data_IF_765644830892
#
_entry.id   IF_765644830892
#
_cell.length_a   1.000
_cell.length_b   1.000
_cell.length_c   1.000
_cell.angle_alpha   90.00
_cell.angle_beta   90.00
_cell.angle_gamma   90.00
#
_symmetry.space_group_name_H-M   'P 1'
#
loop_
_entity.id
_entity.type
_entity.pdbx_description
1 polymer ?
#
# COMPACT_ATOMS: atom_id res chain seq x y z
N UNK A 1 1.32 28.38 -16.85
CA UNK A 1 1.66 26.92 -17.31
C UNK A 1 3.07 26.54 -18.01
N UNK A 2 4.16 25.22 -17.56
CA UNK A 2 5.76 25.71 -17.91
C UNK A 2 5.11 24.11 -18.80
N UNK A 3 5.81 24.21 -20.19
CA UNK A 3 5.89 22.79 -20.72
C UNK A 3 7.31 22.20 -20.64
N UNK A 4 8.03 20.64 -20.76
CA UNK A 4 8.79 19.83 -20.86
C UNK A 4 9.63 20.13 -19.21
N UNK A 5 10.74 19.07 -19.02
CA UNK A 5 10.83 18.75 -17.54
C UNK A 5 11.19 20.08 -16.97
N UNK A 6 11.24 20.09 -15.44
CA UNK A 6 11.72 21.00 -14.44
C UNK A 6 13.10 19.89 -14.05
N UNK A 7 13.96 20.32 -14.70
CA UNK A 7 15.30 19.56 -14.16
C UNK A 7 16.67 20.52 -13.06
N UNK A 8 16.33 20.84 -12.03
CA UNK A 8 17.18 21.91 -11.55
C UNK A 8 18.35 21.12 -10.77
N UNK A 9 19.45 22.27 -10.90
CA UNK A 9 20.27 21.80 -10.25
C UNK A 9 20.75 22.27 -8.95
N UNK A 10 21.73 21.62 -7.94
CA UNK A 10 22.30 22.07 -6.59
C UNK A 10 21.22 21.46 -5.04
N UNK A 11 21.82 21.32 -4.16
CA UNK A 11 20.79 21.23 -3.44
C UNK A 11 20.69 22.41 -2.47
N UNK A 12 19.47 22.79 -1.62
CA UNK A 12 19.71 23.36 -0.65
C UNK A 12 20.24 22.70 0.78
N UNK A 13 20.14 23.22 2.18
CA UNK A 13 20.46 22.39 3.09
C UNK A 13 19.15 22.05 3.65
N UNK A 14 19.89 21.82 5.22
CA UNK A 14 19.01 21.32 6.17
C UNK A 14 17.57 22.65 6.76
N UNK A 15 19.06 23.32 6.83
CA UNK A 15 18.10 24.66 7.82
C UNK A 15 17.85 25.76 6.07
N UNK A 16 18.12 25.74 5.54
CA UNK A 16 17.60 26.56 4.35
C UNK A 16 17.80 25.49 2.79
N UNK A 17 16.13 24.56 3.19
CA UNK A 17 15.93 23.98 1.84
C UNK A 17 15.39 24.82 0.69
N UNK A 18 15.57 24.21 -0.47
CA UNK A 18 14.80 24.70 -1.38
C UNK A 18 13.46 24.72 -2.09
N UNK A 19 12.58 25.74 -2.20
CA UNK A 19 11.72 25.77 -2.19
C UNK A 19 10.51 26.10 -3.26
N UNK A 20 9.74 25.09 -4.18
CA UNK A 20 9.42 25.63 -4.95
C UNK A 20 7.71 25.25 -5.03
N UNK A 21 6.78 26.46 -4.93
CA UNK A 21 5.49 26.14 -4.53
C UNK A 21 4.60 27.07 -5.39
N UNK A 22 3.17 27.01 -5.43
CA UNK A 22 2.09 27.60 -5.87
C UNK A 22 2.23 28.70 -5.13
N UNK A 23 2.34 30.19 -6.36
CA UNK A 23 1.84 31.59 -5.54
C UNK A 23 0.47 32.08 -6.14
N UNK A 24 0.05 32.71 -5.15
CA UNK A 24 -1.08 33.66 -5.61
C UNK A 24 -2.79 32.69 -5.56
N UNK A 25 -3.33 33.42 -5.26
CA UNK A 25 -4.98 32.47 -6.10
C UNK A 25 -5.45 31.79 -7.16
N UNK A 26 -5.80 31.30 -7.48
CA UNK A 26 -6.42 30.51 -8.32
C UNK A 26 -5.87 29.06 -8.43
N UNK A 27 -6.20 28.65 -9.82
CA UNK A 27 -5.85 26.99 -10.19
C UNK A 27 -4.24 26.64 -9.94
N UNK A 28 -3.84 25.43 -9.23
CA UNK A 28 -2.54 25.14 -9.60
C UNK A 28 -1.90 25.45 -10.41
N UNK A 29 -0.03 26.17 -10.58
CA UNK A 29 0.67 26.18 -11.59
C UNK A 29 0.47 24.89 -11.96
N UNK A 30 1.05 24.66 -13.36
CA UNK A 30 1.09 22.97 -13.61
C UNK A 30 1.90 23.10 -15.04
N UNK A 31 3.30 22.16 -14.68
CA UNK A 31 4.04 21.66 -15.27
C UNK A 31 3.41 20.60 -16.34
N UNK A 32 3.66 20.09 -17.47
CA UNK A 32 3.22 19.45 -18.02
C UNK A 32 4.81 18.90 -18.99
N UNK A 33 4.81 17.36 -18.82
CA UNK A 33 6.03 17.20 -19.67
C UNK A 33 6.16 16.57 -20.59
N UNK A 34 5.00 16.89 -21.42
CA UNK A 34 5.04 16.87 -22.29
C UNK A 34 5.34 15.24 -23.20
N UNK A 35 5.30 14.06 -22.83
CA UNK A 35 5.24 13.11 -23.10
C UNK A 35 7.12 12.36 -22.57
N UNK A 36 8.05 13.19 -22.15
CA UNK A 36 8.98 12.82 -21.46
C UNK A 36 9.30 11.88 -20.48
N UNK A 37 10.72 11.79 -19.98
CA UNK A 37 10.61 10.75 -19.38
C UNK A 37 10.21 11.52 -17.76
N UNK A 38 10.27 12.41 -17.35
CA UNK A 38 9.53 12.98 -16.17
C UNK A 38 9.30 14.44 -16.37
N UNK A 39 7.80 14.96 -15.89
CA UNK A 39 7.72 16.16 -15.70
C UNK A 39 8.42 17.43 -14.77
N UNK A 40 8.79 16.58 -13.20
CA UNK A 40 9.52 17.07 -12.86
C UNK A 40 10.75 15.97 -12.54
N UNK A 41 12.05 16.78 -12.57
CA UNK A 41 13.06 15.60 -12.50
C UNK A 41 13.94 15.93 -11.16
N UNK A 42 14.17 15.52 -10.25
CA UNK A 42 15.30 15.43 -9.11
C UNK A 42 16.27 14.87 -9.09
N UNK A 43 17.38 14.55 -9.69
CA UNK A 43 18.39 14.10 -9.84
C UNK A 43 19.74 14.42 -9.24
N UNK A 44 20.21 13.77 -7.79
CA UNK A 44 21.27 13.35 -7.19
C UNK A 44 21.54 14.73 -6.16
N UNK A 45 20.03 15.64 -5.95
CA UNK A 45 20.31 16.77 -5.01
C UNK A 45 18.79 16.66 -4.07
N UNK A 46 19.67 17.34 -2.70
CA UNK A 46 18.83 16.98 -1.85
C UNK A 46 18.12 18.22 -0.97
N UNK A 47 17.69 18.56 -0.29
CA UNK A 47 16.84 19.74 0.87
C UNK A 47 15.99 20.00 -0.54
N UNK A 48 14.71 19.91 -0.84
CA UNK A 48 13.99 20.40 -2.16
C UNK A 48 12.57 20.08 -1.63
N UNK A 49 11.45 21.19 -1.68
CA UNK A 49 10.51 20.77 -1.16
C UNK A 49 9.63 21.75 -2.62
N UNK A 50 8.64 20.59 -3.00
CA UNK A 50 7.75 21.10 -4.03
C UNK A 50 6.27 20.67 -3.33
N UNK A 51 5.74 22.02 -3.84
CA UNK A 51 4.29 22.09 -2.63
C UNK A 51 3.60 22.28 -3.93
N UNK A 52 2.10 22.57 -3.90
CA UNK A 52 1.10 22.58 -4.50
C UNK A 52 1.10 22.77 -5.92
N UNK A 53 1.81 21.69 -6.78
CA UNK A 53 2.06 21.68 -8.28
C UNK A 53 1.23 21.24 -8.66
N UNK A 54 0.58 21.17 -10.32
CA UNK A 54 -0.42 19.98 -11.02
C UNK A 54 0.94 19.64 -12.05
N UNK A 55 0.98 18.19 -12.15
CA UNK A 55 2.15 17.82 -12.70
C UNK A 55 0.99 16.95 -14.07
N UNK A 56 1.48 16.57 -15.05
CA UNK A 56 1.06 15.64 -16.36
C UNK A 56 1.97 15.96 -17.09
N UNK A 57 2.03 14.39 -18.02
CA UNK A 57 3.18 14.07 -17.96
C UNK A 57 2.27 12.65 -19.19
N UNK A 58 1.53 13.05 -20.54
CA UNK A 58 0.86 12.83 -21.26
C UNK A 58 1.56 12.93 -22.52
N UNK A 59 1.52 11.53 -23.11
CA UNK A 59 1.91 11.07 -24.44
C UNK A 59 0.85 10.13 -25.25
N UNK A 60 0.78 10.24 -26.46
CA UNK A 60 0.09 9.11 -27.17
C UNK A 60 0.33 7.61 -26.95
N UNK A 61 1.73 7.36 -26.97
CA UNK A 61 2.14 5.89 -26.94
C UNK A 61 2.47 5.72 -25.04
N UNK A 62 2.42 4.38 -24.61
CA UNK A 62 3.19 4.39 -23.51
C UNK A 62 4.28 3.85 -23.21
N UNK A 63 4.90 4.50 -22.19
CA UNK A 63 6.74 4.53 -21.93
C UNK A 63 7.03 4.53 -20.84
N UNK A 64 8.27 4.37 -20.35
CA UNK A 64 8.92 4.57 -18.75
C UNK A 64 8.80 6.57 -19.05
N UNK A 65 7.51 6.74 -18.12
CA UNK A 65 7.62 8.07 -17.40
C UNK A 65 7.11 8.34 -16.23
N UNK A 66 7.01 9.57 -15.76
CA UNK A 66 7.17 9.32 -13.96
C UNK A 66 6.48 11.32 -14.23
N UNK A 67 5.36 11.29 -13.46
CA UNK A 67 4.97 12.74 -13.19
C UNK A 67 6.14 13.60 -12.34
N UNK A 68 6.32 13.15 -11.02
CA UNK A 68 7.58 13.48 -10.40
C UNK A 68 8.50 12.85 -10.35
N UNK A 69 9.80 12.63 -10.46
CA UNK A 69 10.82 11.48 -10.73
C UNK A 69 11.72 12.35 -9.35
N UNK A 70 12.03 11.30 -8.20
CA UNK A 70 13.78 11.71 -7.17
C UNK A 70 14.31 10.75 -7.79
N UNK A 71 15.48 10.88 -8.29
CA UNK A 71 16.58 10.19 -8.29
C UNK A 71 17.80 9.86 -7.99
N UNK A 72 17.51 9.41 -6.64
CA UNK A 72 19.09 9.74 -5.75
C UNK A 72 20.76 9.72 -6.23
N UNK A 73 21.60 10.15 -5.68
CA UNK A 73 22.86 10.02 -6.11
C UNK A 73 23.29 8.84 -5.65
N UNK A 74 23.89 8.03 -6.67
CA UNK A 74 24.17 6.96 -6.64
C UNK A 74 25.93 6.53 -5.60
N UNK A 75 26.45 7.74 -5.50
CA UNK A 75 27.45 7.78 -4.53
C UNK A 75 27.43 8.75 -3.40
N UNK A 76 25.79 8.62 -2.78
CA UNK A 76 25.55 9.58 -1.36
C UNK A 76 24.17 9.31 -1.28
N UNK A 77 24.30 9.93 0.16
CA UNK A 77 23.05 10.01 0.64
C UNK A 77 21.91 11.03 0.02
N UNK A 78 21.14 11.08 -0.81
CA UNK A 78 19.67 11.90 -1.19
C UNK A 78 19.16 12.13 0.26
N UNK A 79 18.75 12.96 0.54
CA UNK A 79 17.91 13.62 1.27
C UNK A 79 17.20 15.30 1.85
N UNK A 80 16.11 14.81 2.41
CA UNK A 80 15.66 16.08 2.70
C UNK A 80 14.19 16.34 1.82
N UNK A 81 13.91 15.77 0.55
CA UNK A 81 12.90 15.86 -0.08
C UNK A 81 11.68 15.82 0.47
N UNK A 82 10.85 17.06 -0.02
CA UNK A 82 9.58 17.10 0.54
C UNK A 82 8.63 17.29 -0.38
N UNK A 83 7.25 16.23 -1.06
CA UNK A 83 6.66 16.49 -2.28
C UNK A 83 5.44 16.73 -1.03
N UNK A 84 4.87 17.55 -1.48
CA UNK A 84 4.00 17.47 -0.50
C UNK A 84 2.39 18.91 -1.41
N UNK A 85 1.09 17.92 -1.28
CA UNK A 85 0.06 18.57 -1.89
C UNK A 85 0.12 19.28 -3.28
N UNK A 86 0.60 18.54 -4.14
CA UNK A 86 0.52 18.40 -5.54
C UNK A 86 -0.61 17.61 -6.17
N UNK A 87 -0.71 17.73 -7.32
CA UNK A 87 -1.72 17.12 -7.97
C UNK A 87 -0.98 16.25 -9.11
N UNK A 88 -1.10 15.15 -9.43
CA UNK A 88 -0.24 14.39 -10.03
C UNK A 88 -1.10 13.67 -11.03
N UNK A 89 -1.56 13.89 -12.45
CA UNK A 89 -2.53 13.35 -13.02
C UNK A 89 -2.37 13.07 -14.70
N UNK A 90 -2.19 12.28 -15.67
CA UNK A 90 -2.89 12.09 -17.20
C UNK A 90 -0.70 11.73 -16.87
N UNK A 91 -0.70 10.72 -16.93
CA UNK A 91 0.73 10.20 -16.81
C UNK A 91 0.80 8.49 -17.49
N UNK A 92 1.22 8.81 -18.92
CA UNK A 92 1.30 7.44 -19.46
C UNK A 92 2.12 6.60 -19.62
N UNK A 93 2.22 6.24 -18.22
CA UNK A 93 3.15 5.22 -17.90
C UNK A 93 3.18 4.02 -18.77
N UNK A 94 4.51 3.30 -18.53
CA UNK A 94 3.97 1.97 -19.09
C UNK A 94 4.08 0.77 -17.94
N UNK A 95 3.65 -0.58 -18.28
CA UNK A 95 2.88 -1.25 -17.15
C UNK A 95 3.40 -2.65 -17.39
N UNK A 96 4.29 -2.59 -18.30
CA UNK A 96 4.30 -4.11 -19.26
C UNK A 96 5.08 -4.89 -18.17
N UNK A 97 4.72 -6.20 -17.90
CA UNK A 97 5.36 -7.41 -17.46
C UNK A 97 5.70 -8.19 -18.56
N UNK A 98 6.94 -7.80 -19.02
CA UNK A 98 7.53 -8.30 -20.09
C UNK A 98 8.46 -10.15 -19.37
N UNK A 99 8.40 -11.10 -19.71
CA UNK A 99 9.23 -12.39 -19.13
C UNK A 99 10.79 -11.81 -19.10
N UNK A 100 10.98 -10.97 -19.70
CA UNK A 100 12.49 -10.48 -20.09
C UNK A 100 12.78 -9.11 -19.20
N UNK A 101 11.96 -8.31 -19.03
CA UNK A 101 12.11 -7.20 -18.42
C UNK A 101 10.74 -7.00 -17.19
N UNK A 102 11.35 -7.11 -16.10
CA UNK A 102 10.54 -7.12 -14.94
C UNK A 102 10.39 -6.10 -14.95
N UNK A 103 11.28 -5.05 -15.51
CA UNK A 103 11.81 -3.78 -15.06
C UNK A 103 10.23 -2.35 -15.52
N UNK A 104 10.30 -2.57 -16.58
CA UNK A 104 9.38 -1.43 -16.84
C UNK A 104 8.21 -1.40 -15.55
N UNK A 105 7.36 -2.16 -15.32
CA UNK A 105 6.81 -1.80 -14.03
C UNK A 105 6.92 -1.80 -12.83
N UNK A 106 8.56 -1.74 -12.60
CA UNK A 106 8.63 -1.15 -11.38
C UNK A 106 9.96 -0.03 -11.74
N UNK A 107 9.59 1.18 -12.60
CA UNK A 107 10.21 1.92 -13.13
C UNK A 107 9.91 3.36 -13.16
N UNK A 108 8.00 3.16 -13.32
CA UNK A 108 7.10 3.96 -13.70
C UNK A 108 6.08 4.51 -13.00
N UNK A 109 5.87 5.44 -12.49
CA UNK A 109 4.89 6.37 -11.33
C UNK A 109 4.71 7.67 -11.36
N UNK A 110 3.17 7.78 -11.13
CA UNK A 110 2.69 9.21 -10.33
C UNK A 110 3.97 9.95 -10.46
N UNK A 111 4.31 9.66 -8.73
CA UNK A 111 5.70 10.02 -8.45
C UNK A 111 6.55 8.91 -7.57
N UNK A 112 7.55 8.97 -8.30
CA UNK A 112 8.36 7.95 -8.07
C UNK A 112 10.06 8.62 -8.01
N UNK A 113 10.29 7.90 -6.58
CA UNK A 113 11.30 8.04 -5.59
C UNK A 113 12.21 6.82 -5.68
N UNK A 114 13.47 7.24 -6.64
CA UNK A 114 14.60 5.86 -6.73
C UNK A 114 15.86 6.07 -6.45
N UNK A 115 16.54 4.94 -6.14
CA UNK A 115 17.89 4.58 -6.51
C UNK A 115 18.36 3.89 -7.65
N UNK A 116 19.11 5.11 -8.23
CA UNK A 116 19.33 4.13 -9.55
C UNK A 116 20.68 3.13 -9.49
N UNK A 117 20.34 2.24 -8.93
CA UNK A 117 21.22 0.94 -8.57
C UNK A 117 21.01 0.54 -7.22
N UNK A 118 22.23 -0.20 -6.72
CA UNK A 118 22.03 -0.77 -5.16
C UNK A 118 22.04 0.03 -4.06
N UNK A 119 21.41 0.23 -3.33
CA UNK A 119 20.96 0.97 -1.82
C UNK A 119 22.29 0.06 -1.31
N UNK A 120 22.79 1.28 -0.02
CA UNK A 120 23.60 0.57 0.74
C UNK A 120 23.94 1.75 1.97
N UNK A 121 24.59 1.57 3.50
CA UNK A 121 24.54 2.48 4.25
C UNK A 121 25.12 3.96 3.99
N UNK A 122 26.16 3.37 2.56
CA UNK A 122 27.13 4.82 2.02
C UNK A 122 25.68 5.71 0.91
N UNK A 123 24.91 4.85 0.42
CA UNK A 123 24.69 5.22 -0.48
C UNK A 123 22.82 5.26 -0.54
N UNK A 124 21.90 6.06 0.31
CA UNK A 124 21.04 5.64 0.13
C UNK A 124 19.98 6.94 0.21
N UNK A 125 18.26 6.83 0.75
CA UNK A 125 17.26 7.54 0.36
C UNK A 125 17.39 8.09 1.81
N UNK A 126 17.35 9.13 2.44
CA UNK A 126 16.99 9.12 3.61
C UNK A 126 15.93 10.93 4.21
N UNK A 127 14.49 11.09 4.87
CA UNK A 127 13.88 11.98 4.94
C UNK A 127 13.61 12.24 3.55
N UNK A 128 12.78 11.39 3.59
CA UNK A 128 11.94 11.83 2.11
C UNK A 128 10.32 11.62 2.37
N UNK A 129 9.83 12.90 2.12
CA UNK A 129 8.54 12.77 3.03
C UNK A 129 7.14 13.12 1.41
N UNK A 130 6.00 12.25 1.28
CA UNK A 130 5.26 12.27 0.05
C UNK A 130 3.57 12.42 1.18
N UNK A 131 3.35 13.58 0.62
CA UNK A 131 2.31 14.26 1.94
C UNK A 131 1.19 14.61 0.73
N UNK A 132 -0.31 14.71 1.66
CA UNK A 132 -0.95 15.12 0.61
C UNK A 132 -1.00 15.35 -0.25
N UNK A 133 -1.11 14.41 -0.98
CA UNK A 133 -0.89 14.97 -2.73
C UNK A 133 -2.17 14.06 -3.56
N UNK A 134 -2.41 14.56 -4.33
CA UNK A 134 -3.78 14.14 -5.31
C UNK A 134 -2.97 13.40 -6.50
N UNK A 135 -3.36 12.28 -6.62
CA UNK A 135 -2.30 11.02 -7.99
C UNK A 135 -3.67 10.62 -8.30
N UNK A 136 -4.06 10.94 -9.44
CA UNK A 136 -5.05 10.21 -10.04
C UNK A 136 -4.70 9.84 -11.91
N UNK A 137 -5.71 8.89 -12.27
CA UNK A 137 -5.54 8.55 -14.25
C UNK A 137 -4.38 8.86 -14.79
N UNK A 138 -3.69 7.83 -13.95
CA UNK A 138 -2.04 7.21 -14.18
C UNK A 138 -1.90 5.78 -15.00
N UNK A 139 -1.32 5.61 -15.68
CA UNK A 139 -1.22 4.68 -16.39
C UNK A 139 -0.25 3.45 -16.21
N UNK A 140 0.08 3.76 -14.35
CA UNK A 140 0.93 3.07 -13.82
C UNK A 140 0.72 3.17 -12.47
N UNK A 141 1.94 2.72 -11.76
CA UNK A 141 1.54 3.39 -10.09
C UNK A 141 1.12 4.28 -9.75
N UNK A 142 0.32 4.53 -8.87
CA UNK A 142 0.26 6.06 -8.05
C UNK A 142 2.16 7.02 -7.54
N UNK A 143 2.39 6.29 -6.43
CA UNK A 143 3.38 6.17 -5.56
C UNK A 143 4.06 5.02 -5.71
N UNK A 144 5.51 5.50 -5.99
CA UNK A 144 6.58 4.01 -5.77
C UNK A 144 7.75 4.64 -5.22
N UNK A 145 8.14 3.90 -3.87
CA UNK A 145 9.50 4.10 -3.59
C UNK A 145 10.58 2.61 -3.82
N UNK A 146 11.47 2.85 -4.64
CA UNK A 146 12.29 1.73 -4.04
C UNK A 146 13.99 2.12 -4.72
N UNK A 147 14.84 1.11 -4.90
CA UNK A 147 15.65 0.84 -5.93
C UNK A 147 16.01 0.14 -6.98
N UNK A 148 16.50 0.56 -8.06
CA UNK A 148 16.55 -0.15 -9.19
C UNK A 148 16.90 -1.54 -9.41
N UNK A 149 18.37 -1.53 -8.74
CA UNK A 149 18.60 -3.22 -8.90
C UNK A 149 18.41 -3.79 -7.65
N UNK A 150 18.20 -5.25 -7.85
CA UNK A 150 17.93 -6.19 -6.57
C UNK A 150 17.13 -5.68 -5.57
N UNK A 151 15.79 -5.37 -6.33
CA UNK A 151 14.93 -4.34 -4.79
C UNK A 151 14.28 -5.21 -3.65
N UNK A 152 14.77 -6.94 -3.91
CA UNK A 152 14.53 -7.62 -2.47
C UNK A 152 15.39 -7.61 -1.67
N UNK A 153 16.70 -7.38 -2.02
CA UNK A 153 17.68 -7.93 -1.07
C UNK A 153 18.44 -6.75 -0.24
N UNK A 154 18.44 -5.32 -0.39
CA UNK A 154 18.80 -4.22 -0.20
C UNK A 154 17.92 -3.58 0.67
N UNK A 155 18.07 -3.04 2.19
CA UNK A 155 17.36 -2.23 3.04
C UNK A 155 17.75 -1.72 3.86
N UNK A 156 18.03 -0.12 3.02
CA UNK A 156 18.62 0.80 3.82
C UNK A 156 18.69 2.22 3.53
N UNK A 157 16.88 2.42 2.54
CA UNK A 157 16.35 3.86 2.91
C UNK A 157 16.00 4.03 4.48
N UNK A 158 15.88 5.41 4.53
CA UNK A 158 15.75 5.61 5.80
C UNK A 158 14.63 6.51 6.26
N UNK A 159 13.64 6.94 7.15
CA UNK A 159 12.97 8.34 7.25
C UNK A 159 12.21 8.46 5.97
N UNK A 160 11.55 7.09 5.40
CA UNK A 160 10.81 7.36 4.63
C UNK A 160 9.24 7.66 4.93
N UNK A 161 8.70 8.53 4.67
CA UNK A 161 7.04 8.63 4.99
C UNK A 161 5.79 8.93 3.46
N UNK A 162 5.25 7.98 3.43
CA UNK A 162 4.00 8.66 2.97
C UNK A 162 2.66 8.55 3.64
N UNK A 163 2.26 9.83 3.58
CA UNK A 163 0.81 10.25 4.26
C UNK A 163 0.32 10.86 3.81
N UNK A 164 -1.25 10.48 4.04
CA UNK A 164 -2.49 11.37 3.52
C UNK A 164 -2.57 11.93 2.29
N UNK A 165 -2.24 10.99 1.36
CA UNK A 165 -2.26 11.00 0.13
C UNK A 165 -4.16 10.44 -0.33
N UNK A 166 -4.27 10.94 -1.50
CA UNK A 166 -5.44 10.25 -2.54
C UNK A 166 -5.05 9.69 -3.57
N UNK A 167 -5.13 9.01 -3.71
CA UNK A 167 -4.43 7.69 -5.16
C UNK A 167 -5.77 7.15 -5.65
N UNK A 168 -6.25 7.10 -7.02
CA UNK A 168 -7.34 7.04 -7.86
C UNK A 168 -6.98 6.76 -9.38
N UNK A 169 -7.42 5.69 -9.80
CA UNK A 169 -7.48 5.20 -10.84
C UNK A 169 -6.22 5.32 -11.35
N UNK A 170 -5.34 4.36 -11.12
CA UNK A 170 -4.31 3.56 -11.63
C UNK A 170 -4.38 2.94 -12.62
N UNK A 171 -3.33 2.80 -13.39
CA UNK A 171 -2.95 1.32 -14.08
C UNK A 171 -2.77 0.10 -13.85
N UNK A 172 -2.13 0.56 -12.32
CA UNK A 172 -1.31 -1.05 -11.69
C UNK A 172 -1.59 -0.51 -10.26
N UNK A 173 -0.44 -0.70 -9.51
CA UNK A 173 -1.06 -0.80 -7.81
C UNK A 173 -1.02 1.59 -7.35
N UNK A 174 -1.37 1.00 -6.36
CA UNK A 174 -1.44 2.54 -5.43
C UNK A 174 -0.52 3.00 -4.96
N UNK A 175 0.44 2.37 -3.86
CA UNK A 175 1.30 2.64 -3.30
C UNK A 175 2.46 1.65 -3.30
N UNK A 176 3.57 1.95 -3.63
CA UNK A 176 4.59 0.98 -3.03
C UNK A 176 5.78 1.58 -2.47
N UNK A 177 6.34 0.34 -1.40
CA UNK A 177 7.21 1.34 -0.73
C UNK A 177 8.44 0.13 -0.24
N UNK A 178 9.60 0.28 -1.24
CA UNK A 178 10.64 -0.86 -1.19
C UNK A 178 11.97 -0.05 -0.26
N UNK A 179 12.87 -1.38 -0.03
CA UNK A 179 14.22 -1.24 0.34
C UNK A 179 14.40 -0.11 1.54
N UNK A 180 13.13 -0.22 2.15
CA UNK A 180 12.99 0.85 3.29
C UNK A 180 13.41 0.48 4.91
N UNK A 181 13.96 0.96 6.08
CA UNK A 181 13.85 0.78 7.63
C UNK A 181 12.89 1.46 7.72
N UNK A 182 12.11 0.81 8.65
CA UNK A 182 10.80 1.60 9.80
C UNK A 182 10.23 2.74 8.51
N UNK A 183 9.73 2.49 7.50
CA UNK A 183 8.98 3.48 6.70
C UNK A 183 7.26 3.62 7.31
N UNK A 184 7.16 4.44 7.02
CA UNK A 184 5.54 4.83 7.52
C UNK A 184 4.95 5.18 6.31
N UNK A 185 3.47 4.15 6.41
CA UNK A 185 2.85 4.67 5.46
C UNK A 185 1.27 4.68 6.06
N UNK A 186 0.97 6.14 6.35
CA UNK A 186 0.24 6.91 6.95
C UNK A 186 -1.46 7.67 6.52
N UNK A 187 -2.51 7.00 6.58
CA UNK A 187 -3.34 8.14 6.47
C UNK A 187 -3.98 8.26 5.02
N UNK A 188 -3.20 7.65 3.86
CA UNK A 188 -3.38 7.56 2.71
C UNK A 188 -5.01 6.82 2.29
N UNK A 189 -5.08 7.20 1.08
CA UNK A 189 -6.51 6.48 0.33
C UNK A 189 -6.37 6.29 -1.02
N UNK A 190 -6.40 4.95 -1.14
CA UNK A 190 -6.28 4.44 -2.30
C UNK A 190 -7.33 3.71 -2.93
N UNK A 191 -8.12 3.88 -4.00
CA UNK A 191 -9.21 3.75 -4.65
C UNK A 191 -9.02 3.32 -6.09
N UNK A 192 -9.37 2.60 -6.71
CA UNK A 192 -9.21 1.97 -8.31
C UNK A 192 -8.15 1.60 -8.22
N UNK A 193 -7.15 1.11 -7.41
CA UNK A 193 -6.25 0.56 -8.22
C UNK A 193 -6.02 -0.38 -9.46
N UNK A 194 -5.29 -0.05 -10.51
CA UNK A 194 -6.03 -1.32 -11.53
C UNK A 194 -6.61 -0.90 -12.61
N UNK A 195 -7.55 0.09 -12.02
CA UNK A 195 -8.92 0.44 -12.99
C UNK A 195 -8.55 0.91 -14.72
N UNK A 196 -7.49 1.38 -14.44
CA UNK A 196 -6.65 1.88 -15.42
C UNK A 196 -5.89 0.67 -16.57
N UNK A 197 -5.69 -0.71 -16.06
CA UNK A 197 -5.38 -1.57 -16.62
C UNK A 197 -5.72 -2.14 -17.33
N UNK A 198 -4.63 -2.99 -18.22
CA UNK A 198 -5.08 -3.62 -19.17
C UNK A 198 -4.54 -4.93 -18.82
N UNK A 199 -5.73 -6.21 -19.23
CA UNK A 199 -5.43 -7.66 -18.83
C UNK A 199 -4.17 -8.49 -19.43
N UNK A 200 -3.76 -7.67 -20.32
CA UNK A 200 -3.05 -8.06 -21.29
C UNK A 200 -1.37 -7.71 -20.64
N UNK A 201 -1.66 -6.77 -20.08
CA UNK A 201 -0.47 -6.00 -19.68
C UNK A 201 0.04 -5.58 -18.37
N UNK A 202 -1.45 -5.53 -17.55
CA UNK A 202 -1.46 -5.55 -16.23
C UNK A 202 -1.65 -6.64 -15.15
N UNK A 203 -0.68 -6.87 -14.44
CA UNK A 203 -0.29 -8.47 -13.65
C UNK A 203 0.13 -7.95 -12.59
N UNK A 204 -0.60 -8.70 -11.11
CA UNK A 204 0.31 -8.75 -9.86
C UNK A 204 0.07 -7.05 -9.52
N UNK A 205 -0.97 -7.24 -9.06
CA UNK A 205 -1.53 -5.16 -8.40
C UNK A 205 -1.68 -5.75 -6.48
N UNK A 206 -1.22 -4.59 -6.18
CA UNK A 206 -2.25 -4.52 -4.70
C UNK A 206 -2.25 -3.39 -4.48
N UNK A 207 -3.25 -2.40 -3.82
CA UNK A 207 -3.60 -1.31 -3.12
C UNK A 207 -2.53 -0.92 -3.10
N UNK A 208 -2.26 -0.92 -1.39
CA UNK A 208 -0.80 -0.58 -0.87
C UNK A 208 -0.08 -1.49 -0.24
N UNK A 209 1.27 -1.99 -0.77
CA UNK A 209 2.37 -3.02 -0.40
C UNK A 209 3.78 -3.05 -0.07
N UNK A 210 4.44 -3.42 0.45
CA UNK A 210 6.07 -3.35 0.95
C UNK A 210 6.73 -4.48 0.59
N UNK A 211 7.69 -3.89 0.34
CA UNK A 211 9.01 -4.95 -0.64
C UNK A 211 10.22 -4.73 0.41
N UNK A 212 11.01 -5.83 0.82
CA UNK A 212 12.60 -5.64 0.96
C UNK A 212 12.83 -4.44 1.89
N UNK A 213 11.68 -4.35 2.96
CA UNK A 213 11.41 -3.29 4.37
C UNK A 213 11.53 -4.20 5.48
N UNK A 214 12.16 -3.38 6.80
CA UNK A 214 12.51 -3.61 7.93
C UNK A 214 11.40 -2.86 8.53
N UNK A 215 10.70 -3.73 9.62
CA UNK A 215 9.75 -3.04 10.15
C UNK A 215 9.10 -1.54 9.80
N UNK A 216 8.12 -1.95 8.79
CA UNK A 216 7.50 -1.19 8.10
C UNK A 216 5.62 -0.77 8.97
N UNK A 217 5.42 0.18 9.32
CA UNK A 217 4.11 0.47 9.69
C UNK A 217 2.99 1.02 9.06
N UNK A 218 2.14 0.29 8.50
CA UNK A 218 0.68 0.60 7.88
C UNK A 218 0.07 0.60 8.32
N UNK A 219 -0.53 2.41 8.49
CA UNK A 219 -1.50 2.77 9.29
C UNK A 219 -2.75 3.58 9.37
N UNK A 220 -4.21 3.43 9.37
CA UNK A 220 -5.11 4.81 8.99
C UNK A 220 -5.53 5.17 7.71
N UNK A 221 -4.99 3.80 6.86
CA UNK A 221 -5.29 4.10 5.48
C UNK A 221 -6.53 3.52 5.41
N UNK A 222 -7.04 3.68 4.01
CA UNK A 222 -8.60 3.35 3.04
C UNK A 222 -7.70 3.00 2.03
N UNK A 223 -8.45 1.47 1.24
CA UNK A 223 -8.19 0.93 0.20
C UNK A 223 -9.07 0.26 -0.34
N UNK A 224 -9.50 0.68 -1.63
CA UNK A 224 -10.59 0.11 -1.79
C UNK A 224 -10.82 0.18 -3.59
N UNK A 225 -11.27 -1.12 -4.39
CA UNK A 225 -11.68 -1.29 -5.66
C UNK A 225 -10.65 -1.41 -6.42
N UNK A 226 -9.28 -2.33 -5.89
CA UNK A 226 -8.18 -2.90 -6.40
C UNK A 226 -9.06 -4.24 -7.15
N UNK A 227 -8.44 -4.44 -8.58
CA UNK A 227 -9.26 -5.03 -9.40
C UNK A 227 -8.18 -5.90 -9.56
N UNK A 228 -8.77 -6.78 -9.47
CA UNK A 228 -7.65 -8.69 -9.29
C UNK A 228 -7.73 -8.84 -10.90
N UNK A 229 -6.52 -9.57 -11.05
CA UNK A 229 -5.04 -9.60 -12.26
C UNK A 229 -4.46 -10.48 -11.98
N UNK A 230 -4.99 -11.98 -12.68
CA UNK A 230 -4.64 -13.26 -12.34
C UNK A 230 -4.92 -13.37 -11.11
N UNK A 231 -4.30 -13.74 -9.82
CA UNK A 231 -4.58 -13.56 -8.62
C UNK A 231 -4.15 -12.66 -7.45
N UNK A 232 -3.64 -11.43 -8.14
CA UNK A 232 -3.45 -10.39 -6.93
C UNK A 232 -4.61 -9.16 -7.51
N UNK A 233 -4.92 -8.67 -6.43
CA UNK A 233 -5.73 -7.39 -6.56
C UNK A 233 -6.30 -7.23 -4.98
N UNK A 234 -5.56 -7.64 -3.81
CA UNK A 234 -5.60 -7.52 -2.50
C UNK A 234 -5.62 -5.85 -1.94
N UNK A 235 -6.28 -5.80 -0.87
CA UNK A 235 -6.18 -4.04 -0.33
C UNK A 235 -4.45 -3.81 -0.02
N UNK A 236 -4.09 -5.02 1.16
CA UNK A 236 -2.44 -5.15 1.18
C UNK A 236 -1.61 -5.79 0.81
N UNK A 237 -0.47 -6.22 0.77
CA UNK A 237 0.66 -6.82 0.28
C UNK A 237 2.24 -6.87 1.12
N UNK A 238 2.36 -7.98 1.62
CA UNK A 238 4.02 -7.99 2.25
C UNK A 238 4.47 -9.11 1.67
N UNK A 239 5.50 -8.40 0.85
CA UNK A 239 5.78 -9.19 -0.36
C UNK A 239 7.42 -9.96 0.16
N UNK A 240 8.54 -9.73 -0.91
CA UNK A 240 9.70 -10.51 -0.78
C UNK A 240 10.38 -9.62 0.12
N UNK A 241 11.91 -10.38 0.49
CA UNK A 241 13.04 -9.48 1.17
C UNK A 241 12.57 -9.00 2.10
N UNK A 242 10.95 -8.69 3.04
CA UNK A 242 11.13 -8.16 3.91
C UNK A 242 11.16 -8.80 5.34
N UNK A 243 11.71 -8.11 6.09
CA UNK A 243 12.63 -8.53 7.37
C UNK A 243 11.88 -7.65 8.64
N UNK A 244 12.29 -8.41 9.72
CA UNK A 244 11.59 -7.75 11.02
C UNK A 244 10.39 -8.16 11.09
N UNK A 245 9.44 -6.90 11.53
CA UNK A 245 7.95 -7.29 11.69
C UNK A 245 7.32 -6.02 11.32
N UNK A 246 6.66 -6.52 10.37
CA UNK A 246 5.53 -5.54 9.52
C UNK A 246 4.05 -5.39 10.24
N UNK A 247 3.52 -4.17 9.92
CA UNK A 247 2.50 -4.00 10.97
C UNK A 247 1.51 -3.34 10.32
N UNK A 248 0.21 -3.84 9.89
CA UNK A 248 -1.04 -3.12 9.43
C UNK A 248 -1.77 -3.12 10.54
N UNK A 249 -2.51 -1.72 10.84
CA UNK A 249 -3.11 -1.75 12.02
C UNK A 249 -4.45 -0.12 11.54
N UNK A 250 -5.54 -0.18 12.29
CA UNK A 250 -6.54 0.70 12.03
C UNK A 250 -6.62 0.74 10.41
N UNK A 251 -6.64 0.23 9.57
CA UNK A 251 -6.63 0.13 8.33
C UNK A 251 -8.16 0.01 8.29
N UNK A 252 -8.74 0.94 7.03
CA UNK A 252 -10.04 0.69 6.52
C UNK A 252 -10.19 0.02 5.04
N UNK A 253 -10.28 -0.89 4.80
CA UNK A 253 -10.57 -1.69 2.97
C UNK A 253 -11.84 -2.03 2.92
N UNK A 254 -12.64 -1.96 1.78
CA UNK A 254 -13.86 -2.35 0.94
C UNK A 254 -13.28 -2.26 -0.21
N UNK A 255 -14.04 -3.32 -0.86
CA UNK A 255 -14.28 -3.74 -2.01
C UNK A 255 -13.12 -4.06 -2.77
N UNK A 256 -12.53 -4.68 -2.15
CA UNK A 256 -10.97 -5.16 -3.51
C UNK A 256 -11.46 -6.43 -3.86
N UNK A 257 -11.26 -6.44 -4.98
CA UNK A 257 -11.69 -8.12 -5.90
C UNK A 257 -10.43 -9.14 -5.62
N UNK A 258 -9.32 -8.92 -5.20
CA UNK A 258 -8.53 -9.74 -4.69
C UNK A 258 -8.28 -10.32 -3.10
N UNK A 259 -9.11 -9.55 -2.45
CA UNK A 259 -9.30 -9.57 -0.38
C UNK A 259 -8.39 -8.78 -0.06
N UNK A 260 -8.39 -9.11 1.07
CA UNK A 260 -8.46 -8.21 1.99
C UNK A 260 -6.51 -7.92 2.05
N UNK A 261 -5.29 -9.07 2.61
CA UNK A 261 -4.24 -9.24 2.51
C UNK A 261 -3.75 -10.14 1.76
N UNK A 262 -2.53 -10.02 0.84
CA UNK A 262 -1.23 -11.21 0.52
C UNK A 262 -0.12 -11.18 1.22
N UNK A 263 0.17 -12.61 1.54
CA UNK A 263 1.31 -12.60 2.27
C UNK A 263 1.96 -13.43 1.18
N UNK A 264 3.61 -12.91 0.94
CA UNK A 264 4.97 -13.35 -0.10
C UNK A 264 6.09 -12.93 0.43
N UNK A 265 5.95 -13.09 2.56
CA UNK A 265 7.16 -12.81 2.94
C UNK A 265 8.09 -13.96 2.87
N UNK A 266 7.54 -15.56 2.50
CA UNK A 266 8.42 -16.22 2.42
C UNK A 266 9.47 -16.43 1.50
N UNK A 267 9.87 -15.98 0.29
CA UNK A 267 10.28 -15.86 -0.56
C UNK A 267 12.24 -15.12 -0.43
N UNK A 268 12.39 -14.92 0.26
CA UNK A 268 14.02 -14.55 0.28
C UNK A 268 14.30 -14.64 2.02
N UNK A 269 14.94 -16.23 2.29
CA UNK A 269 14.72 -16.59 3.45
C UNK A 269 16.68 -16.02 3.96
N UNK A 270 17.24 -15.57 3.49
CA UNK A 270 18.57 -14.92 3.61
C UNK A 270 18.13 -13.82 4.84
N UNK A 271 16.98 -12.85 4.93
CA UNK A 271 16.61 -12.18 5.83
C UNK A 271 15.61 -12.70 7.21
N UNK A 272 16.28 -12.17 8.15
CA UNK A 272 15.13 -12.34 9.51
C UNK A 272 13.75 -11.78 9.44
N UNK A 273 13.09 -12.52 8.77
CA UNK A 273 11.59 -12.00 8.67
C UNK A 273 10.86 -12.47 10.31
N UNK A 274 10.10 -11.76 10.91
CA UNK A 274 9.66 -12.62 12.15
C UNK A 274 7.89 -12.31 11.72
N UNK A 275 7.60 -11.72 10.82
CA UNK A 275 6.24 -12.04 9.85
C UNK A 275 5.29 -11.27 10.10
N UNK A 276 4.21 -11.15 10.08
CA UNK A 276 3.63 -9.32 9.66
C UNK A 276 2.13 -9.87 11.13
N UNK A 277 2.16 -8.50 11.28
CA UNK A 277 0.83 -8.33 12.46
C UNK A 277 -0.14 -7.63 11.70
N UNK A 278 -1.36 -8.24 11.69
CA UNK A 278 -2.55 -7.42 11.11
C UNK A 278 -3.63 -7.07 12.15
N UNK A 279 -3.93 -5.99 12.76
CA UNK A 279 -4.67 -5.41 14.09
C UNK A 279 -5.24 -4.55 13.74
N UNK A 280 -6.43 -4.57 14.33
CA UNK A 280 -7.59 -3.20 14.71
C UNK A 280 -8.50 -3.08 13.11
N UNK A 281 -7.76 -3.61 11.82
CA UNK A 281 -8.19 -3.02 10.83
C UNK A 281 -9.65 -3.44 10.59
N UNK A 282 -10.43 -3.09 9.79
CA UNK A 282 -11.33 -3.30 9.31
C UNK A 282 -11.81 -3.28 7.94
N UNK A 283 -12.37 -5.12 7.77
CA UNK A 283 -12.62 -4.83 6.00
C UNK A 283 -13.62 -5.57 5.41
N UNK A 284 -14.58 -4.57 4.62
CA UNK A 284 -15.51 -4.85 4.48
C UNK A 284 -15.71 -5.20 2.89
N UNK A 285 -16.75 -5.89 2.92
CA UNK A 285 -16.78 -6.85 1.55
C UNK A 285 -15.45 -7.20 0.08
N UNK A 286 -14.61 -7.05 1.39
CA UNK A 286 -13.52 -7.72 0.36
C UNK A 286 -13.66 -9.02 -0.51
N UNK A 287 -13.37 -9.04 -1.61
CA UNK A 287 -14.22 -10.60 -2.60
C UNK A 287 -13.01 -11.43 -2.29
N UNK A 288 -12.56 -12.85 -2.85
CA UNK A 288 -12.16 -13.57 -3.47
C UNK A 288 -11.77 -14.15 -1.97
N UNK A 289 -10.97 -13.80 -1.03
CA UNK A 289 -10.59 -14.14 0.20
C UNK A 289 -10.03 -13.18 1.36
N UNK A 290 -9.98 -13.24 2.36
CA UNK A 290 -9.08 -12.39 3.66
C UNK A 290 -7.90 -12.79 3.46
N UNK A 291 -7.24 -13.96 3.32
CA UNK A 291 -5.61 -13.99 2.83
C UNK A 291 -5.14 -14.16 1.93
N UNK A 292 -4.59 -14.06 0.94
CA UNK A 292 -3.75 -15.15 -0.35
C UNK A 292 -2.39 -15.37 0.53
N UNK A 293 -2.02 -16.45 0.18
CA UNK A 293 -0.62 -16.86 1.24
C UNK A 293 0.13 -17.35 0.08
N UNK A 294 0.94 -17.05 -0.55
CA UNK A 294 1.66 -17.08 -1.54
C UNK A 294 3.43 -17.19 -0.67
N UNK A 295 3.29 -18.25 0.08
CA UNK A 295 4.60 -18.32 0.56
C UNK A 295 5.14 -17.78 1.98
N UNK A 296 3.99 -17.45 2.54
CA UNK A 296 4.28 -16.34 3.88
C UNK A 296 4.64 -17.36 4.53
N UNK A 297 5.28 -16.44 6.07
CA UNK A 297 6.19 -17.08 6.92
C UNK A 297 5.15 -17.24 7.89
N UNK A 298 4.60 -16.28 8.32
CA UNK A 298 3.81 -15.86 9.74
C UNK A 298 3.15 -14.74 9.77
N UNK A 299 1.97 -14.88 10.06
CA UNK A 299 0.60 -14.08 10.36
C UNK A 299 0.20 -13.58 11.75
N UNK A 300 0.24 -12.76 12.47
CA UNK A 300 -0.53 -12.65 13.97
C UNK A 300 -1.72 -11.95 13.39
N UNK A 301 -3.03 -12.34 13.03
CA UNK A 301 -4.61 -11.22 12.94
C UNK A 301 -5.06 -11.45 14.72
N UNK A 302 -5.11 -10.17 14.54
CA UNK A 302 -5.88 -10.09 16.00
C UNK A 302 -6.61 -8.81 16.04
N UNK A 303 -7.65 -8.54 16.89
CA UNK A 303 -8.96 -7.69 16.99
C UNK A 303 -9.37 -6.70 15.54
N UNK A 304 -9.45 -7.54 14.63
CA UNK A 304 -9.69 -7.28 13.40
C UNK A 304 -11.36 -7.14 12.93
N UNK A 305 -11.92 -6.65 12.29
CA UNK A 305 -13.29 -6.73 11.52
C UNK A 305 -13.39 -7.37 10.65
N UNK A 306 -13.82 -8.35 9.86
CA UNK A 306 -14.40 -8.49 8.82
C UNK A 306 -15.83 -8.79 8.60
N UNK A 307 -15.89 -7.88 7.69
CA UNK A 307 -17.47 -7.81 7.65
C UNK A 307 -18.33 -8.40 6.19
N UNK A 308 -18.74 -9.18 5.84
CA UNK A 308 -19.46 -9.24 4.36
C UNK A 308 -20.77 -10.04 4.52
N UNK A 309 -20.98 -9.15 3.49
CA UNK A 309 -22.87 -8.81 3.52
C UNK A 309 -23.10 -8.83 1.94
N UNK A 310 -22.54 -9.34 1.01
CA UNK A 310 -22.25 -9.91 -0.20
C UNK A 310 -22.55 -11.26 -0.37
N UNK A 311 -22.95 -11.43 -1.30
CA UNK A 311 -23.47 -12.66 -2.32
C UNK A 311 -22.80 -14.15 -1.99
N UNK A 312 -21.34 -13.65 -2.03
CA UNK A 312 -20.45 -14.36 -2.25
C UNK A 312 -19.52 -14.05 -1.38
N UNK A 313 -19.47 -15.03 -0.32
CA UNK A 313 -18.30 -15.09 1.01
C UNK A 313 -17.22 -15.70 0.32
N UNK A 314 -16.04 -14.22 1.20
CA UNK A 314 -14.80 -14.75 0.77
C UNK A 314 -14.06 -15.71 1.23
N UNK A 315 -12.88 -16.62 0.68
CA UNK A 315 -12.22 -17.41 1.42
C UNK A 315 -11.66 -17.13 2.15
N UNK A 316 -11.44 -17.93 3.77
CA UNK A 316 -10.35 -17.55 5.00
C UNK A 316 -9.50 -17.28 4.24
N UNK A 317 -8.84 -18.52 3.40
CA UNK A 317 -7.61 -18.38 3.11
C UNK A 317 -7.32 -19.15 1.57
N UNK A 318 -6.28 -18.35 0.98
CA UNK A 318 -6.53 -18.95 -0.87
C UNK A 318 -4.80 -19.46 -1.00
N UNK A 319 -4.37 -20.09 -1.84
CA UNK A 319 -3.63 -20.60 -2.64
C UNK A 319 -2.30 -21.52 -1.25
N UNK A 320 -2.44 -21.50 -0.26
CA UNK A 320 -1.72 -21.97 0.80
C UNK A 320 -2.41 -22.94 1.69
N UNK A 321 -1.84 -23.55 2.46
CA UNK A 321 -2.55 -24.56 4.12
C UNK A 321 -2.77 -23.43 5.00
N UNK A 322 -2.76 -22.26 5.22
CA UNK A 322 -2.80 -21.28 5.87
C UNK A 322 -2.01 -21.33 7.46
N UNK A 323 -1.18 -22.67 7.12
CA UNK A 323 -0.42 -23.31 8.10
C UNK A 323 0.22 -21.87 9.07
N UNK A 324 0.82 -20.91 8.82
CA UNK A 324 1.06 -20.12 9.58
C UNK A 324 0.65 -18.73 9.93
N UNK A 325 -0.63 -19.15 9.60
CA UNK A 325 -1.58 -17.91 10.23
C UNK A 325 -1.99 -17.59 11.45
N UNK A 326 -2.31 -16.88 12.55
CA UNK A 326 -2.91 -17.22 14.02
C UNK A 326 -4.15 -16.30 14.03
N UNK A 327 -5.26 -16.51 13.87
CA UNK A 327 -6.10 -15.16 14.26
C UNK A 327 -6.85 -15.29 16.01
N UNK A 328 -6.44 -14.77 16.22
CA UNK A 328 -7.51 -14.12 17.50
C UNK A 328 -8.01 -12.61 18.04
N UNK A 329 -9.03 -13.04 18.89
CA UNK A 329 -9.90 -11.84 18.46
C UNK A 329 -10.26 -10.86 17.91
N UNK A 330 -10.62 -11.70 16.49
CA UNK A 330 -11.10 -10.88 15.55
C UNK A 330 -12.42 -11.63 15.57
N UNK A 331 -13.48 -10.57 14.91
CA UNK A 331 -14.84 -10.88 14.35
C UNK A 331 -15.36 -10.76 13.09
N UNK A 332 -15.46 -12.20 13.22
CA UNK A 332 -15.85 -12.75 11.75
C UNK A 332 -17.62 -12.66 11.54
N UNK A 333 -18.21 -11.33 10.45
CA UNK A 333 -19.83 -10.42 10.55
C UNK A 333 -20.05 -11.34 9.48
N UNK A 334 -20.09 -12.46 8.73
CA UNK A 334 -20.25 -12.78 7.44
C UNK A 334 -21.97 -13.14 7.15
N UNK A 335 -22.47 -12.79 6.48
CA UNK A 335 -24.04 -13.34 6.47
C UNK A 335 -24.17 -14.48 5.91
N UNK A 336 -23.14 -15.28 5.26
CA UNK A 336 -23.19 -16.28 5.04
C UNK A 336 -21.88 -17.29 4.93
N UNK A 337 -21.77 -18.98 5.51
CA UNK A 337 -20.96 -19.89 5.95
C UNK A 337 -19.27 -18.93 4.70
N UNK A 338 -18.19 -19.20 5.17
CA UNK A 338 -16.77 -18.84 4.28
C UNK A 338 -16.99 -19.70 3.21
N UNK A 339 -16.55 -19.54 2.13
CA UNK A 339 -15.86 -20.38 0.57
C UNK A 339 -15.72 -20.76 1.02
N UNK A 340 -14.81 -22.50 0.68
CA UNK A 340 -14.08 -23.80 1.25
C UNK A 340 -13.85 -23.82 2.92
N UNK A 341 -15.28 -23.33 3.50
CA UNK A 341 -14.66 -23.30 4.71
C UNK A 341 -13.66 -22.11 5.55
N UNK A 342 -13.29 -23.18 7.03
CA UNK A 342 -12.03 -22.64 7.50
C UNK A 342 -11.33 -23.31 7.69
N UNK A 343 -10.33 -22.83 6.95
CA UNK A 343 -8.84 -23.22 6.22
C UNK A 343 -7.73 -23.24 7.22
N UNK A 344 -6.94 -24.05 7.28
CA UNK A 344 -5.67 -24.36 8.25
C UNK A 344 -5.11 -23.72 8.96
N UNK A 345 -5.66 -22.78 9.35
CA UNK A 345 -5.02 -21.55 10.29
C UNK A 345 -5.14 -22.27 12.02
N UNK A 346 -4.39 -21.35 12.75
CA UNK A 346 -5.19 -21.63 14.55
C UNK A 346 -5.64 -20.15 14.72
N UNK A 347 -6.82 -20.67 15.35
CA UNK A 347 -7.79 -20.02 15.82
C UNK A 347 -8.67 -20.04 17.17
N UNK A 348 -7.94 -18.63 17.91
CA UNK A 348 -8.66 -18.50 19.28
C UNK A 348 -9.47 -17.73 19.59
N UNK A 349 -10.03 -17.78 20.84
CA UNK A 349 -11.07 -16.41 20.98
C UNK A 349 -11.80 -15.47 20.17
N UNK A 350 -11.98 -16.06 19.03
CA UNK A 350 -12.91 -15.28 17.59
C UNK A 350 -14.28 -15.20 17.66
N UNK A 351 -15.00 -13.72 17.36
CA UNK A 351 -16.49 -13.84 17.33
C UNK A 351 -16.51 -14.23 15.80
N UNK A 352 -17.46 -15.24 15.97
CA UNK A 352 -18.14 -15.31 14.55
C UNK A 352 -19.94 -14.87 14.15
N UNK A 353 -20.10 -14.15 14.53
CA UNK A 353 -21.55 -13.01 14.05
C UNK A 353 -22.60 -14.65 14.34
N UNK A 354 -23.97 -14.63 13.35
CA UNK A 354 -24.91 -15.67 13.20
C UNK A 354 -24.16 -17.25 12.74
N UNK A 355 -23.31 -16.91 12.49
CA UNK A 355 -22.43 -18.08 11.63
C UNK A 355 -22.65 -20.18 12.24
N UNK A 356 -22.88 -20.80 11.18
CA UNK A 356 -23.08 -22.20 11.83
C UNK A 356 -21.90 -23.11 12.08
N UNK A 357 -20.71 -22.84 11.48
CA UNK A 357 -19.85 -23.27 11.26
C UNK A 357 -18.48 -22.80 11.77
N UNK A 358 -17.88 -23.11 12.75
CA UNK A 358 -16.51 -22.91 13.31
C UNK A 358 -15.07 -23.40 12.93
N UNK A 359 -13.78 -22.75 13.26
CA UNK A 359 -12.50 -23.76 13.01
C UNK A 359 -12.64 -24.63 14.69
N UNK A 360 -12.34 -26.15 14.33
CA UNK A 360 -12.20 -26.78 15.40
C UNK A 360 -11.03 -26.35 16.36
N UNK A 361 -10.30 -25.75 15.68
CA UNK A 361 -9.18 -24.82 16.66
C UNK A 361 -9.22 -24.27 17.19
N UNK A 362 -10.59 -23.37 17.02
CA UNK A 362 -11.19 -22.40 18.13
C UNK A 362 -12.14 -22.78 19.35
N UNK A 363 -11.51 -23.13 20.34
CA UNK A 363 -11.81 -23.78 21.49
C UNK A 363 -12.95 -22.79 22.42
N UNK A 364 -12.32 -21.51 22.38
CA UNK A 364 -12.67 -20.67 23.05
C UNK A 364 -13.38 -19.61 22.03
N UNK A 365 -14.38 -20.11 20.97
CA UNK A 365 -15.09 -19.54 20.36
C UNK A 365 -16.28 -18.59 20.78
N UNK A 366 -16.56 -17.53 20.65
CA UNK A 366 -17.51 -16.72 21.03
C UNK A 366 -18.43 -16.67 19.74
N UNK A 367 -19.75 -16.56 20.58
CA UNK A 367 -21.04 -16.12 19.70
C UNK A 367 -21.46 -14.91 19.55
N UNK A 368 -22.27 -14.41 18.61
CA UNK A 368 -22.76 -12.95 17.96
C UNK A 368 -21.37 -12.09 18.02
N UNK A 369 -21.45 -11.01 17.93
CA UNK A 369 -20.65 -9.53 17.92
C UNK A 369 -20.44 -8.76 19.04
N UNK A 370 -19.74 -8.50 19.37
CA UNK A 370 -19.60 -7.48 20.68
C UNK A 370 -20.01 -6.19 20.96
N UNK A 371 -20.54 -5.70 19.77
CA UNK A 371 -21.05 -4.51 19.47
C UNK A 371 -22.13 -4.47 18.24
N UNK A 372 -22.85 -3.22 17.74
CA UNK A 372 -23.72 -3.10 16.53
C UNK A 372 -22.89 -3.00 15.24
N UNK A 373 -23.31 -4.23 14.66
CA UNK A 373 -23.08 -4.02 13.31
C UNK A 373 -24.03 -3.94 12.21
N UNK A 374 -25.25 -3.62 12.59
CA UNK A 374 -26.26 -3.36 11.63
C UNK A 374 -26.44 -2.06 10.87
N UNK A 375 -26.03 -1.82 9.81
CA UNK A 375 -25.82 -0.89 8.70
C UNK A 375 -24.52 -0.09 8.92
N UNK A 376 -23.78 -0.75 9.50
CA UNK A 376 -21.92 -0.43 10.10
C UNK A 376 -21.41 -0.46 8.34
N UNK A 377 -22.11 -0.60 7.60
CA UNK A 377 -20.76 -0.55 6.42
C UNK A 377 -21.53 0.81 5.29
N UNK A 378 -22.68 1.30 5.73
CA UNK A 378 -22.81 2.45 5.08
C UNK A 378 -22.13 3.84 6.07
N UNK A 379 -22.14 3.42 7.43
CA UNK A 379 -21.74 4.27 8.49
C UNK A 379 -19.90 4.83 7.98
N UNK A 380 -19.29 3.24 7.59
CA UNK A 380 -18.12 3.52 7.56
C UNK A 380 -17.35 3.76 6.00
N UNK A 381 -18.39 4.02 5.06
CA UNK A 381 -18.20 4.61 4.03
C UNK A 381 -18.42 6.41 4.32
N UNK A 382 -19.57 6.17 4.96
CA UNK A 382 -19.77 7.99 4.97
C UNK A 382 -19.05 8.82 6.24
N UNK A 383 -18.45 8.26 6.71
CA UNK A 383 -17.58 8.88 8.22
C UNK A 383 -16.23 8.27 8.44
N UNK A 384 -15.04 9.12 7.99
CA UNK A 384 -13.60 8.33 8.48
C UNK A 384 -14.12 8.61 10.27
N UNK A 385 -14.82 9.21 10.83
CA UNK A 385 -14.58 9.10 12.31
C UNK A 385 -15.45 7.78 12.82
N UNK A 386 -16.10 7.47 11.80
CA UNK A 386 -16.70 6.34 12.71
C UNK A 386 -15.72 5.00 12.33
N UNK A 387 -14.94 5.22 11.10
CA UNK A 387 -13.77 4.25 10.83
C UNK A 387 -12.82 4.16 12.04
N UNK A 388 -12.61 5.52 12.70
CA UNK A 388 -11.68 5.20 13.54
C UNK A 388 -12.40 4.88 15.31
N UNK A 389 -13.33 5.37 15.44
CA UNK A 389 -14.31 4.57 16.25
C UNK A 389 -14.03 3.27 16.69
N UNK A 390 -14.42 2.57 15.07
CA UNK A 390 -14.37 1.20 15.02
C UNK A 390 -13.67 0.67 15.43
N UNK A 391 -12.16 1.40 14.72
CA UNK A 391 -10.88 1.19 14.96
C UNK A 391 -10.30 0.51 16.64
N UNK A 392 -10.50 1.68 17.44
CA UNK A 392 -10.72 1.84 18.45
C UNK A 392 -11.47 0.79 19.40
N UNK A 393 -12.86 0.79 18.72
CA UNK A 393 -13.52 -0.52 19.87
C UNK A 393 -13.03 -1.94 19.91
N UNK A 394 -12.43 -2.16 18.61
CA UNK A 394 -11.71 -3.40 18.42
C UNK A 394 -10.65 -3.68 19.17
N UNK A 395 -9.94 -2.53 19.12
CA UNK A 395 -8.38 -2.78 20.05
C UNK A 395 -8.88 -2.85 21.61
N UNK A 396 -9.90 -2.23 22.29
CA UNK A 396 -10.72 -2.36 23.67
C UNK A 396 -11.21 -3.96 23.71
N UNK A 397 -12.12 -4.10 22.73
CA UNK A 397 -12.35 -5.88 22.33
C UNK A 397 -11.39 -6.68 22.74
N UNK A 398 -10.55 -6.79 21.69
CA UNK A 398 -9.37 -7.47 21.79
C UNK A 398 -8.92 -7.39 23.12
N UNK A 399 -8.27 -6.48 24.20
CA UNK A 399 -7.92 -6.70 25.04
C UNK A 399 -9.13 -7.34 26.26
N UNK A 400 -10.19 -6.69 26.37
CA UNK A 400 -10.74 -7.56 27.25
C UNK A 400 -10.87 -9.04 26.74
N UNK A 401 -10.83 -9.82 25.44
CA UNK A 401 -11.10 -11.05 24.57
C UNK A 401 -9.59 -12.08 25.97
N UNK A 402 -8.74 -11.06 25.47
CA UNK A 402 -7.26 -12.01 26.28
C UNK A 402 -7.47 -12.15 28.03
N UNK A 403 -8.39 -11.14 28.58
CA UNK A 403 -8.35 -11.55 30.01
C UNK A 403 -9.39 -12.28 30.47
N UNK A 404 -10.24 -12.92 29.56
CA UNK A 404 -11.53 -13.87 29.92
C UNK A 404 -10.52 -15.43 29.88
#
# INVERSE_FOLDING_TARGET
KWQGMFCPKGSGSRTAPILVEGYGEGAMPRIDGEGIYAAIYLEGISFWKIKGIAVTNHAPERGVRQGICICANPEGITQGIVIEGCEVSDVTGENRRNRDVYASMYWNSGIYVTMPGRSSRHNHLHDIIISGNYVHDVLTSGIRVNQQEDFINDIHHTHVVVRGNRIERTGSDGIIVANCISPLIDGNRCMDAGALGNLEETRLIAGIWVCATSDALIQRNEVSGTRLFENDGTAFDTDWGTAGTTIFQYNYTHDNQGGFWLDCTGINRNIECRGTILRYNISVNDSRCLIQDDYGIRADLYGNLFLHTGQETPAVCCNNDGKSHFFSANIFAFEREPAAGWQASVFTRNWYGSLQTRPQSDKEAMDGVPFPIDGLEKRLEADPQEQRRIGDLLAETAVRTEQV
#
